data_IF_271423860574
#
_entry.id   IF_271423860574
#
_cell.length_a   1.000
_cell.length_b   1.000
_cell.length_c   1.000
_cell.angle_alpha   90.00
_cell.angle_beta   90.00
_cell.angle_gamma   90.00
#
_symmetry.space_group_name_H-M   'P 1'
#
loop_
_entity.id
_entity.type
_entity.pdbx_description
1 polymer ?
#
# COMPACT_ATOMS: atom_id res chain seq x y z
N UNK A 1 6.21 -8.95 4.81
CA UNK A 1 5.48 -7.89 3.35
C UNK A 1 4.24 -8.28 2.89
N UNK A 2 3.92 -9.85 2.79
CA UNK A 2 2.82 -9.88 2.17
C UNK A 2 1.41 -9.97 3.14
N UNK A 3 1.13 -10.29 3.98
CA UNK A 3 0.20 -9.74 4.95
C UNK A 3 -0.47 -8.25 4.52
N UNK A 4 0.78 -7.42 4.27
CA UNK A 4 0.54 -5.93 4.67
C UNK A 4 0.55 -5.90 2.94
N UNK A 5 -0.14 -6.45 2.15
CA UNK A 5 -0.41 -7.00 0.83
C UNK A 5 -1.85 -6.79 0.46
N UNK A 6 -2.70 -7.79 1.33
CA UNK A 6 -3.96 -8.63 1.94
C UNK A 6 -5.06 -7.11 2.08
N UNK A 7 -5.51 -7.23 1.49
CA UNK A 7 -6.71 -6.22 1.67
C UNK A 7 -7.76 -6.05 3.21
N UNK A 8 -7.74 -5.02 3.41
CA UNK A 8 -8.11 -5.29 5.01
C UNK A 8 -7.31 -5.40 5.89
N UNK A 9 -6.17 -5.84 5.68
CA UNK A 9 -4.80 -5.79 6.93
C UNK A 9 -4.37 -4.87 6.97
N UNK A 10 -4.98 -4.22 7.68
CA UNK A 10 -4.36 -2.39 7.96
C UNK A 10 -4.32 -2.44 9.72
N UNK A 11 -3.12 -1.11 9.89
CA UNK A 11 -3.20 -0.84 11.50
C UNK A 11 -4.67 0.98 11.53
N UNK A 12 -5.29 0.89 10.10
CA UNK A 12 -6.25 2.20 10.53
C UNK A 12 -7.48 1.28 11.89
N UNK A 13 -7.48 1.91 12.80
CA UNK A 13 -8.40 1.78 13.27
C UNK A 13 -9.89 1.40 12.78
N UNK A 14 -10.92 0.84 13.38
CA UNK A 14 -12.24 0.93 13.03
C UNK A 14 -13.27 2.07 12.90
N UNK A 15 -12.87 3.22 13.45
CA UNK A 15 -13.60 4.41 13.36
C UNK A 15 -12.72 4.87 12.20
N UNK A 16 -11.62 4.83 11.60
CA UNK A 16 -10.76 5.38 10.62
C UNK A 16 -11.56 4.69 9.30
N UNK A 17 -11.61 3.60 9.29
CA UNK A 17 -12.07 2.88 7.85
C UNK A 17 -13.58 3.00 7.68
N UNK A 18 -14.16 3.32 8.79
CA UNK A 18 -15.80 3.91 8.44
C UNK A 18 -16.09 5.39 8.02
N UNK A 19 -14.56 6.30 8.34
CA UNK A 19 -14.53 7.30 7.55
C UNK A 19 -14.88 7.14 5.83
N UNK A 20 -14.10 6.23 5.52
CA UNK A 20 -14.27 6.12 4.12
C UNK A 20 -12.93 6.00 3.70
N UNK A 21 -12.83 6.83 2.07
CA UNK A 21 -11.77 7.18 1.42
C UNK A 21 -10.95 5.85 1.37
N UNK A 22 -10.95 4.90 1.31
CA UNK A 22 -9.66 3.84 1.07
C UNK A 22 -9.14 3.60 2.57
N UNK A 23 -8.99 4.09 3.66
CA UNK A 23 -8.72 3.42 4.72
C UNK A 23 -8.50 2.39 4.89
N UNK A 24 -7.27 1.94 5.37
CA UNK A 24 -7.01 0.30 5.46
C UNK A 24 -6.75 -0.06 3.99
N UNK A 25 -6.34 0.15 3.09
CA UNK A 25 -6.15 -0.29 1.89
C UNK A 25 -5.01 0.53 1.29
N UNK A 26 -4.05 0.77 1.34
CA UNK A 26 -3.21 1.95 1.14
C UNK A 26 -1.80 1.10 0.45
N UNK A 27 -1.22 -0.04 0.64
CA UNK A 27 -0.49 -1.02 -0.38
C UNK A 27 -1.14 -1.64 -1.42
N UNK A 28 -2.23 -2.01 -0.77
CA UNK A 28 -3.59 -3.09 -2.20
C UNK A 28 -3.55 -1.50 -2.98
N UNK A 29 -3.71 -0.56 -2.55
CA UNK A 29 -4.42 0.57 -3.79
C UNK A 29 -3.32 0.98 -4.78
N UNK A 30 -2.32 1.01 -3.72
CA UNK A 30 -0.90 1.83 -4.76
C UNK A 30 -0.76 0.61 -5.91
N UNK A 31 -0.31 -0.44 -5.25
CA UNK A 31 -0.13 -1.66 -6.32
C UNK A 31 -1.05 -1.59 -7.51
N UNK A 32 -2.76 -1.04 -7.23
CA UNK A 32 -3.54 -0.74 -8.46
C UNK A 32 -3.80 -0.03 -9.29
N UNK A 33 -2.94 1.42 -8.66
CA UNK A 33 -3.10 2.35 -9.34
C UNK A 33 -1.64 2.60 -9.75
N UNK A 34 -0.86 2.15 -10.41
CA UNK A 34 0.54 1.67 -10.56
C UNK A 34 0.87 0.84 -11.77
N UNK A 35 1.85 1.48 -12.54
CA UNK A 35 2.53 -0.03 -13.30
C UNK A 35 3.21 -0.52 -13.41
N UNK A 36 4.35 -0.12 -11.99
CA UNK A 36 4.97 -1.30 -11.27
C UNK A 36 5.13 -0.60 -9.73
N UNK A 37 5.87 -1.61 -8.97
CA UNK A 37 5.42 -1.63 -7.82
C UNK A 37 6.82 -2.37 -7.21
N UNK A 38 7.68 -1.85 -6.43
CA UNK A 38 8.88 -3.18 -6.12
C UNK A 38 9.09 -2.38 -4.70
N UNK A 39 8.33 -3.30 -3.55
CA UNK A 39 8.44 -3.05 -2.05
C UNK A 39 9.80 -4.52 -1.38
N UNK A 40 10.73 -3.17 -0.72
CA UNK A 40 11.39 -3.91 -0.08
C UNK A 40 12.02 -3.57 1.35
N UNK A 41 11.79 -4.67 2.34
CA UNK A 41 11.72 -3.94 4.11
C UNK A 41 12.96 -5.12 4.75
N UNK A 42 13.34 -4.42 5.12
CA UNK A 42 14.50 -5.57 6.94
C UNK A 42 14.19 -4.90 7.91
N UNK A 43 13.68 -6.09 8.67
CA UNK A 43 13.10 -5.86 10.02
C UNK A 43 14.49 -4.97 10.83
N UNK A 44 14.21 -3.80 11.47
CA UNK A 44 15.74 -3.43 12.15
C UNK A 44 15.99 -2.07 11.00
N UNK A 45 16.38 -2.65 9.86
CA UNK A 45 16.63 -1.57 8.94
C UNK A 45 15.81 -0.61 8.03
N UNK A 46 14.66 -0.78 7.85
CA UNK A 46 13.45 -0.19 7.13
C UNK A 46 13.03 -0.56 6.12
N UNK A 47 12.00 0.27 5.15
CA UNK A 47 11.06 0.11 4.16
C UNK A 47 11.39 0.45 3.10
N UNK A 48 11.41 0.34 1.95
CA UNK A 48 11.69 1.39 0.64
C UNK A 48 10.62 0.59 -0.21
N UNK A 49 9.82 1.48 -0.93
CA UNK A 49 8.83 1.63 -1.36
C UNK A 49 8.99 2.26 -2.43
N UNK A 50 9.00 1.32 -4.25
CA UNK A 50 9.36 2.44 -5.05
C UNK A 50 7.86 1.88 -6.15
N UNK A 51 7.55 3.28 -6.51
CA UNK A 51 5.83 3.29 -7.56
C UNK A 51 6.55 3.73 -8.81
N UNK A 52 5.86 3.30 -10.13
CA UNK A 52 6.03 4.05 -11.58
C UNK A 52 5.04 3.70 -12.21
N UNK A 53 4.45 5.17 -12.67
CA UNK A 53 3.42 5.32 -13.46
C UNK A 53 3.46 6.11 -14.80
N UNK A 54 3.90 5.47 -15.92
CA UNK A 54 3.82 5.46 -17.09
C UNK A 54 2.81 6.26 -17.82
N UNK A 55 2.84 7.71 -18.12
CA UNK A 55 1.75 8.60 -19.02
C UNK A 55 2.49 8.39 -20.17
N UNK A 56 1.04 8.11 -20.96
CA UNK A 56 1.41 8.40 -22.78
C UNK A 56 1.20 9.93 -23.03
N UNK A 57 2.06 9.92 -24.12
CA UNK A 57 1.57 11.44 -24.93
C UNK A 57 1.08 11.60 -25.65
#
# INVERSE_FOLDING_TARGET
IERAMEEGFSTATEEVRQMGFGAGMGLPNIRKNSDRMVLTSTPGVGTRLEITVLFKA
#
